data_IF_885384666712
#
_entry.id   IF_885384666712
#
_cell.length_a   1.000
_cell.length_b   1.000
_cell.length_c   1.000
_cell.angle_alpha   90.00
_cell.angle_beta   90.00
_cell.angle_gamma   90.00
#
_symmetry.space_group_name_H-M   'P 1'
#
loop_
_entity.id
_entity.type
_entity.pdbx_description
1 polymer ?
#
# COMPACT_ATOMS: atom_id res chain seq x y z
N UNK A 1 7.36 -6.51 4.02
CA UNK A 1 7.46 -7.77 2.78
C UNK A 1 6.64 -7.61 2.36
N UNK A 2 6.28 -7.33 1.23
CA UNK A 2 5.14 -7.11 -0.24
C UNK A 2 4.67 -8.78 -0.56
N UNK A 3 3.62 -9.36 -0.40
CA UNK A 3 3.21 -10.53 -0.82
C UNK A 3 2.90 -10.76 -1.95
N UNK A 4 2.64 -9.31 -2.83
CA UNK A 4 1.59 -9.40 -3.99
C UNK A 4 0.39 -9.56 -4.16
N UNK A 5 -0.28 -10.31 -4.29
CA UNK A 5 -1.79 -10.35 -4.62
C UNK A 5 -2.63 -10.65 -3.02
N UNK A 6 -1.37 -10.94 -2.00
CA UNK A 6 -1.40 -12.11 -0.78
C UNK A 6 -1.81 -10.17 0.48
N UNK A 7 -0.97 -9.34 -0.20
CA UNK A 7 -1.39 -8.27 0.96
C UNK A 7 0.18 -7.66 1.10
N UNK A 8 0.54 -7.60 2.47
CA UNK A 8 1.82 -6.71 2.79
C UNK A 8 2.31 -7.67 4.30
N UNK A 9 2.83 -8.36 5.02
CA UNK A 9 3.47 -8.05 6.38
C UNK A 9 4.56 -7.33 7.04
N UNK A 10 4.46 -6.49 7.68
CA UNK A 10 5.08 -5.88 8.58
C UNK A 10 5.50 -6.23 9.85
N UNK A 11 6.69 -5.63 9.81
CA UNK A 11 7.17 -5.80 11.80
C UNK A 11 8.03 -4.82 11.83
N UNK A 12 8.26 -4.78 13.46
CA UNK A 12 9.15 -3.90 14.15
C UNK A 12 10.03 -4.55 14.85
N UNK A 13 10.07 -6.15 15.07
CA UNK A 13 10.82 -6.69 16.22
C UNK A 13 9.33 -6.87 17.09
N UNK A 14 8.43 -6.51 17.70
CA UNK A 14 7.96 -6.94 18.75
C UNK A 14 6.84 -6.79 18.31
N UNK A 15 5.94 -6.16 17.32
CA UNK A 15 4.90 -6.28 16.74
C UNK A 15 4.90 -6.59 15.52
N UNK A 16 3.58 -7.36 14.68
CA UNK A 16 3.90 -8.09 13.47
C UNK A 16 2.06 -7.88 12.93
N UNK A 17 2.32 -7.63 11.73
CA UNK A 17 0.95 -7.50 10.90
C UNK A 17 1.04 -7.38 9.66
N UNK A 18 -0.13 -8.66 9.43
CA UNK A 18 -0.32 -8.71 8.17
C UNK A 18 -1.58 -8.46 7.53
N UNK A 19 -1.58 -7.61 6.43
CA UNK A 19 -2.56 -6.85 5.71
C UNK A 19 -2.78 -7.54 4.30
N UNK A 20 -4.11 -8.14 4.29
CA UNK A 20 -4.37 -8.61 2.99
C UNK A 20 -4.23 -7.53 2.38
N UNK A 21 -3.99 -7.72 0.42
CA UNK A 21 -4.43 -6.98 -0.40
C UNK A 21 -6.22 -6.85 -0.49
N UNK A 22 -6.63 -5.56 -1.17
CA UNK A 22 -7.95 -5.46 -1.32
C UNK A 22 -8.23 -5.86 -3.19
N UNK A 23 -9.41 -6.54 -2.72
CA UNK A 23 -9.47 -7.58 -3.99
C UNK A 23 -9.67 -6.19 -5.17
N UNK A 24 -8.72 -6.03 -6.30
CA UNK A 24 -8.69 -4.81 -7.07
C UNK A 24 -8.49 -5.27 -8.46
N UNK A 25 -9.32 -4.74 -9.44
CA UNK A 25 -9.04 -5.19 -11.08
C UNK A 25 -7.78 -4.76 -11.46
N UNK A 26 -6.72 -6.18 -11.43
CA UNK A 26 -5.05 -5.75 -11.70
C UNK A 26 -4.87 -5.44 -13.31
N UNK A 27 -4.34 -4.32 -14.09
CA UNK A 27 -4.25 -4.55 -15.34
C UNK A 27 -2.52 -4.82 -15.88
N UNK A 28 -1.66 -3.65 -14.30
CA UNK A 28 -0.48 -4.17 -14.88
C UNK A 28 0.51 -3.69 -13.15
N UNK A 29 1.73 -4.69 -12.81
CA UNK A 29 1.98 -4.93 -11.53
C UNK A 29 3.42 -3.67 -11.41
N UNK A 30 4.07 -3.34 -12.43
CA UNK A 30 4.43 -1.97 -12.86
C UNK A 30 4.95 -1.15 -11.83
N UNK A 31 5.73 -0.69 -11.18
CA UNK A 31 5.77 0.57 -10.38
C UNK A 31 5.16 0.14 -9.03
N UNK A 32 4.40 -0.94 -8.80
CA UNK A 32 3.74 -1.32 -7.30
C UNK A 32 4.61 -1.74 -5.90
N UNK A 33 5.73 -1.79 -5.96
CA UNK A 33 6.71 -1.95 -4.90
C UNK A 33 7.35 -0.52 -4.84
N UNK A 34 7.49 0.25 -5.64
CA UNK A 34 8.09 1.46 -5.20
C UNK A 34 7.28 2.66 -4.94
N UNK A 35 5.83 2.14 -5.24
CA UNK A 35 4.95 3.15 -4.76
C UNK A 35 4.49 2.68 -2.88
N UNK A 36 4.88 1.23 -3.42
CA UNK A 36 4.37 1.27 -1.38
C UNK A 36 5.83 1.32 -0.40
N UNK A 37 7.21 0.99 -1.25
CA UNK A 37 7.74 2.18 -0.40
C UNK A 37 8.29 3.25 -0.30
N UNK A 38 7.83 3.91 -1.24
CA UNK A 38 7.42 5.80 -0.95
C UNK A 38 6.39 5.82 0.18
N UNK A 39 5.44 5.03 -0.18
CA UNK A 39 4.25 5.19 0.54
C UNK A 39 4.30 5.23 2.21
N UNK A 40 4.77 3.80 2.90
CA UNK A 40 5.76 3.36 3.67
C UNK A 40 6.69 4.39 4.16
N UNK A 41 7.71 4.71 3.47
CA UNK A 41 8.91 5.93 3.76
C UNK A 41 7.70 7.05 4.48
N UNK A 42 7.07 7.38 3.82
CA UNK A 42 6.01 8.63 4.32
C UNK A 42 5.44 8.80 5.32
N UNK A 43 5.19 7.43 5.83
CA UNK A 43 4.21 6.89 6.40
C UNK A 43 5.25 7.07 8.05
N UNK A 44 6.08 6.32 7.48
CA UNK A 44 7.03 6.06 8.75
C UNK A 44 7.73 7.68 9.29
N UNK A 45 8.14 8.23 8.48
CA UNK A 45 8.78 9.75 8.60
C UNK A 45 7.75 10.46 9.74
N UNK A 46 6.45 10.01 9.22
CA UNK A 46 4.79 10.81 10.25
C UNK A 46 5.17 10.63 11.80
N UNK A 47 5.81 8.81 11.58
CA UNK A 47 5.79 8.26 13.24
C UNK A 47 4.45 7.99 12.94
N UNK A 48 4.16 6.91 11.84
CA UNK A 48 2.65 6.60 12.22
C UNK A 48 2.64 5.30 12.68
N UNK A 49 1.45 4.76 13.49
CA UNK A 49 1.54 3.59 13.92
C UNK A 49 2.17 2.37 12.59
N UNK A 50 2.64 1.11 12.67
CA UNK A 50 3.40 0.57 12.50
C UNK A 50 1.84 -0.57 11.36
N UNK A 51 1.16 -0.23 11.96
CA UNK A 51 -0.41 -1.09 11.33
C UNK A 51 -1.12 -0.20 9.79
N UNK A 52 -1.06 1.43 10.53
CA UNK A 52 -1.14 2.32 9.37
C UNK A 52 -0.31 2.24 8.26
N UNK A 53 1.31 2.21 8.58
CA UNK A 53 1.79 1.67 7.61
C UNK A 53 1.44 1.18 6.64
N UNK A 54 1.54 -0.53 7.36
CA UNK A 54 0.97 -1.07 6.16
C UNK A 54 -0.33 -0.69 4.80
N UNK A 55 -1.09 -0.73 6.24
CA UNK A 55 -2.46 -0.22 5.09
C UNK A 55 -2.37 0.76 3.98
N UNK A 56 -1.67 1.68 4.44
CA UNK A 56 -1.90 2.71 3.83
C UNK A 56 -1.25 2.39 2.43
N UNK A 57 0.37 2.12 2.83
CA UNK A 57 1.40 1.49 1.32
C UNK A 57 0.87 0.48 0.64
N UNK A 58 0.16 -0.55 1.29
CA UNK A 58 -0.52 -2.17 0.69
C UNK A 58 -1.89 -1.38 -0.05
N UNK A 59 -2.29 -0.37 0.32
CA UNK A 59 -3.54 0.19 -0.44
C UNK A 59 -2.84 0.60 -1.78
N UNK A 60 -2.36 1.78 -1.40
CA UNK A 60 -1.57 2.56 -2.62
C UNK A 60 -0.82 1.68 -3.88
N UNK A 61 -0.21 0.95 -3.28
CA UNK A 61 0.36 -0.08 -4.65
C UNK A 61 -0.55 -1.03 -5.09
N UNK A 62 -1.97 -1.25 -4.31
CA UNK A 62 -2.96 -1.79 -4.90
C UNK A 62 -3.31 -0.95 -5.85
N UNK A 63 -3.42 0.18 -5.93
CA UNK A 63 -4.63 1.10 -6.50
C UNK A 63 -3.42 1.66 -7.78
N UNK A 64 -2.16 2.01 -7.62
CA UNK A 64 -1.36 1.80 -9.40
C UNK A 64 -1.57 0.58 -10.00
N UNK A 65 -2.00 -0.61 -9.64
CA UNK A 65 -2.01 -2.21 -10.62
C UNK A 65 -3.32 -1.69 -11.38
N UNK A 66 -3.87 -0.90 -10.90
CA UNK A 66 -5.28 -0.83 -11.70
C UNK A 66 -4.99 0.03 -13.02
N UNK A 67 -3.82 0.32 -13.32
CA UNK A 67 -3.87 1.09 -14.67
C UNK A 67 -2.47 0.49 -15.31
N UNK A 68 -2.28 1.06 -16.62
CA UNK A 68 -1.62 0.42 -17.30
C UNK A 68 0.43 1.27 -16.95
N UNK A 69 1.57 0.65 -17.05
CA UNK A 69 2.64 0.79 -16.99
C UNK A 69 3.08 1.34 -15.62
N UNK A 70 3.99 2.43 -15.28
CA UNK A 70 4.61 3.08 -14.18
C UNK A 70 3.98 4.18 -14.04
N UNK A 71 2.59 4.30 -13.39
CA UNK A 71 1.93 5.59 -12.94
C UNK A 71 1.92 6.05 -11.23
N UNK A 72 1.88 7.25 -11.46
CA UNK A 72 2.45 7.78 -9.79
C UNK A 72 0.65 7.59 -9.24
N UNK A 73 1.20 7.26 -7.96
CA UNK A 73 0.02 7.38 -7.36
C UNK A 73 -1.00 8.69 -6.87
N UNK A 74 -2.37 8.43 -6.85
CA UNK A 74 -2.98 9.47 -6.80
C UNK A 74 -3.63 9.34 -5.46
N UNK A 75 -3.30 11.05 -5.30
CA UNK A 75 -3.52 11.24 -3.60
C UNK A 75 -5.50 11.13 -3.46
N UNK A 76 -5.95 12.12 -4.20
CA UNK A 76 -7.58 11.76 -3.59
C UNK A 76 -8.00 10.93 -4.14
N UNK A 77 -7.75 9.84 -4.63
CA UNK A 77 -8.23 8.37 -4.75
C UNK A 77 -8.11 7.68 -4.17
N UNK A 78 -6.17 7.51 -3.45
CA UNK A 78 -5.74 7.16 -1.86
C UNK A 78 -6.87 7.38 -0.93
N UNK A 79 -6.79 9.18 -0.74
CA UNK A 79 -7.58 9.36 0.60
C UNK A 79 -9.16 9.03 0.55
N UNK A 80 -9.68 9.13 -0.60
CA UNK A 80 -11.20 8.23 -0.99
C UNK A 80 -11.18 7.11 -0.57
N UNK A 81 -10.32 6.10 -1.24
CA UNK A 81 -10.77 4.92 -0.60
C UNK A 81 -10.07 4.27 0.97
N UNK A 82 -9.12 5.26 1.50
CA UNK A 82 -9.04 5.19 2.76
C UNK A 82 -10.09 5.07 3.64
N UNK A 83 -10.83 6.55 3.31
CA UNK A 83 -12.45 6.47 4.24
C UNK A 83 -13.29 5.57 3.81
N UNK A 84 -13.23 4.80 2.69
CA UNK A 84 -14.13 3.86 2.74
C UNK A 84 -14.12 2.27 3.17
N UNK A 85 -12.66 2.24 2.98
CA UNK A 85 -11.95 0.52 3.91
C UNK A 85 -11.63 0.97 5.04
N UNK A 86 -11.07 2.02 5.50
CA UNK A 86 -10.11 2.81 6.91
C UNK A 86 -11.26 2.87 7.99
#
# INVERSE_FOLDING_TARGET
VTLSEHGVMITNGSQFEYIPAHLRKIADVSGAGDTVISVASLCLALNLPIQKIATISNLAGGLVCEEVGVIPINKTLLENELNILG
#
